data_IF_571286043870
#
_entry.id   IF_571286043870
#
_cell.length_a   1.000
_cell.length_b   1.000
_cell.length_c   1.000
_cell.angle_alpha   90.00
_cell.angle_beta   90.00
_cell.angle_gamma   90.00
#
_symmetry.space_group_name_H-M   'P 1'
#
loop_
_entity.id
_entity.type
_entity.pdbx_description
1 polymer ?
#
# COMPACT_ATOMS: atom_id res chain seq x y z
N UNK A 1 -7.31 31.53 -27.84
CA UNK A 1 -7.67 30.14 -27.74
C UNK A 1 -9.31 29.70 -27.82
N UNK A 2 -10.01 28.99 -28.49
CA UNK A 2 -11.14 28.91 -28.35
C UNK A 2 -11.85 28.70 -26.86
N UNK A 3 -12.45 29.54 -26.48
CA UNK A 3 -12.76 29.34 -25.02
C UNK A 3 -14.02 28.36 -25.05
N UNK A 4 -14.01 27.33 -24.57
CA UNK A 4 -15.19 26.26 -24.60
C UNK A 4 -16.02 26.50 -23.08
N UNK A 5 -17.24 26.71 -23.14
CA UNK A 5 -17.86 26.68 -22.15
C UNK A 5 -18.01 25.37 -20.87
N UNK A 6 -17.97 25.29 -19.79
CA UNK A 6 -17.99 23.90 -19.07
C UNK A 6 -19.35 23.14 -19.32
N UNK A 7 -20.11 24.02 -19.65
CA UNK A 7 -21.41 23.16 -20.09
C UNK A 7 -21.08 21.99 -21.67
N UNK A 8 -20.64 23.08 -22.48
CA UNK A 8 -20.31 22.15 -23.81
C UNK A 8 -18.89 21.32 -23.34
N UNK A 9 -18.10 21.59 -22.34
CA UNK A 9 -16.81 20.44 -22.79
C UNK A 9 -17.46 19.44 -21.61
N UNK A 10 -18.65 19.89 -20.61
CA UNK A 10 -19.47 18.70 -19.91
C UNK A 10 -20.61 17.61 -21.02
N UNK A 11 -21.31 18.26 -21.86
CA UNK A 11 -21.60 17.71 -23.33
C UNK A 11 -20.55 16.95 -23.82
N UNK A 12 -19.91 17.36 -24.47
CA UNK A 12 -19.09 16.50 -24.73
C UNK A 12 -18.60 15.31 -24.63
N UNK A 13 -17.95 15.04 -23.24
CA UNK A 13 -17.76 13.90 -22.27
C UNK A 13 -18.57 13.06 -22.15
N UNK A 14 -19.96 13.39 -22.01
CA UNK A 14 -21.51 12.76 -21.87
C UNK A 14 -21.58 12.01 -23.46
N UNK A 15 -20.99 12.70 -24.30
CA UNK A 15 -21.17 11.44 -25.71
C UNK A 15 -20.22 10.25 -25.86
N UNK A 16 -18.58 10.54 -24.86
CA UNK A 16 -18.03 9.85 -24.84
C UNK A 16 -18.08 8.27 -23.74
N UNK A 17 -19.34 9.00 -22.67
CA UNK A 17 -19.90 7.76 -21.78
C UNK A 17 -21.03 7.50 -22.40
N UNK A 18 -21.58 5.91 -21.83
CA UNK A 18 -22.57 5.14 -22.01
C UNK A 18 -23.64 6.07 -22.19
N UNK A 19 -24.47 6.23 -22.94
CA UNK A 19 -24.78 5.08 -23.80
C UNK A 19 -24.61 5.04 -24.97
N UNK A 20 -24.35 5.91 -25.43
CA UNK A 20 -23.35 6.09 -26.67
C UNK A 20 -21.78 6.00 -27.26
N UNK A 21 -21.02 5.70 -26.09
CA UNK A 21 -19.57 5.49 -25.85
C UNK A 21 -18.82 5.95 -27.38
N UNK A 22 -19.14 7.16 -28.09
CA UNK A 22 -18.16 7.52 -28.64
C UNK A 22 -16.63 7.76 -28.76
N UNK A 23 -15.81 7.21 -29.42
CA UNK A 23 -14.31 7.61 -29.46
C UNK A 23 -14.05 9.32 -29.45
N UNK A 24 -13.19 9.52 -28.83
CA UNK A 24 -12.84 10.82 -29.06
C UNK A 24 -12.41 11.53 -30.08
N UNK A 25 -12.23 10.81 -31.11
CA UNK A 25 -11.92 11.20 -32.51
C UNK A 25 -13.10 11.53 -33.38
N UNK A 26 -13.71 10.69 -33.03
CA UNK A 26 -15.78 10.29 -33.54
C UNK A 26 -16.27 11.61 -32.96
N UNK A 27 -15.82 11.75 -31.66
CA UNK A 27 -16.51 13.60 -31.16
C UNK A 27 -16.04 14.41 -31.66
N UNK A 28 -14.78 15.02 -32.10
CA UNK A 28 -13.91 15.77 -32.38
C UNK A 28 -14.28 16.15 -33.93
N UNK A 29 -14.16 14.77 -34.67
CA UNK A 29 -15.48 15.17 -36.12
C UNK A 29 -16.72 15.78 -36.26
N UNK A 30 -17.04 15.59 -35.03
CA UNK A 30 -18.85 15.15 -35.32
C UNK A 30 -18.68 16.77 -35.24
N UNK A 31 -17.73 17.72 -33.64
CA UNK A 31 -18.35 18.49 -32.91
C UNK A 31 -17.22 19.68 -33.34
N UNK A 32 -16.58 19.51 -34.52
CA UNK A 32 -15.63 20.58 -34.49
C UNK A 32 -14.67 20.71 -33.28
N UNK A 33 -14.35 19.73 -32.06
CA UNK A 33 -13.18 20.09 -31.61
C UNK A 33 -11.46 19.65 -31.82
N UNK A 34 -10.78 19.75 -30.56
CA UNK A 34 -10.01 18.97 -31.09
C UNK A 34 -9.33 18.07 -30.15
N UNK A 35 -8.87 16.53 -30.42
CA UNK A 35 -8.66 15.63 -30.01
C UNK A 35 -8.37 15.39 -28.97
N UNK A 36 -7.06 16.51 -28.74
CA UNK A 36 -5.93 16.34 -27.84
C UNK A 36 -6.92 17.59 -26.90
N UNK A 37 -8.29 18.50 -26.99
CA UNK A 37 -8.25 18.84 -25.59
C UNK A 37 -9.67 18.37 -24.71
N UNK A 38 -10.15 17.19 -26.10
CA UNK A 38 -11.35 15.65 -25.60
C UNK A 38 -10.34 14.73 -24.30
N UNK A 39 -9.08 14.28 -25.23
CA UNK A 39 -8.02 13.89 -24.15
C UNK A 39 -7.66 14.27 -22.88
N UNK A 40 -7.49 15.68 -22.66
CA UNK A 40 -7.15 16.77 -21.84
C UNK A 40 -8.59 17.33 -20.77
N UNK A 41 -9.16 16.81 -21.08
CA UNK A 41 -10.68 17.44 -19.88
C UNK A 41 -10.71 15.78 -19.91
N UNK A 42 -10.94 15.07 -20.49
CA UNK A 42 -11.35 13.77 -19.78
C UNK A 42 -9.76 12.95 -18.63
N UNK A 43 -9.06 13.51 -19.05
CA UNK A 43 -7.76 13.31 -17.75
C UNK A 43 -8.27 14.21 -16.79
N UNK A 44 -8.92 15.51 -17.05
CA UNK A 44 -9.33 16.29 -16.12
C UNK A 44 -10.40 15.90 -15.27
N UNK A 45 -11.49 15.45 -15.67
CA UNK A 45 -12.83 14.96 -15.28
C UNK A 45 -12.21 13.67 -14.40
N UNK A 46 -11.72 12.94 -14.80
CA UNK A 46 -11.04 11.81 -14.08
C UNK A 46 -10.04 11.95 -13.43
N UNK A 47 -9.44 13.42 -12.71
CA UNK A 47 -8.86 13.77 -11.75
C UNK A 47 -9.88 13.94 -10.77
N UNK A 48 -10.92 14.77 -10.86
CA UNK A 48 -12.02 15.64 -10.14
C UNK A 48 -12.97 14.55 -9.86
N UNK A 49 -12.51 13.00 -10.06
CA UNK A 49 -13.93 12.10 -9.80
C UNK A 49 -14.73 11.81 -10.11
N UNK A 50 -15.09 12.47 -11.56
CA UNK A 50 -16.06 12.19 -12.50
C UNK A 50 -15.31 10.58 -13.04
N UNK A 51 -16.26 9.42 -12.83
CA UNK A 51 -15.98 8.10 -13.42
C UNK A 51 -16.16 8.22 -15.00
N UNK A 52 -15.01 9.17 -15.43
CA UNK A 52 -15.15 9.08 -16.97
C UNK A 52 -13.86 8.57 -17.88
N UNK A 53 -13.38 7.76 -16.87
CA UNK A 53 -12.43 6.34 -16.63
C UNK A 53 -13.47 5.39 -17.62
N UNK A 54 -13.57 4.85 -18.89
CA UNK A 54 -13.94 3.40 -19.49
C UNK A 54 -12.66 2.58 -18.40
N UNK A 55 -13.65 1.73 -18.05
CA UNK A 55 -13.23 0.49 -16.81
C UNK A 55 -12.27 -0.24 -17.48
N UNK A 56 -11.30 0.02 -17.56
CA UNK A 56 -10.26 -0.99 -18.23
C UNK A 56 -9.19 -1.00 -16.50
N UNK A 57 -10.13 -1.55 -15.89
CA UNK A 57 -9.73 -2.21 -14.88
C UNK A 57 -8.15 -2.96 -15.22
N UNK A 58 -7.28 -2.24 -14.42
CA UNK A 58 -5.88 -3.05 -14.64
C UNK A 58 -5.64 -3.95 -13.55
N UNK A 59 -5.14 -4.92 -14.42
CA UNK A 59 -4.93 -6.22 -13.21
C UNK A 59 -4.08 -6.29 -12.42
N UNK A 60 -3.68 -5.07 -11.62
CA UNK A 60 -3.35 -4.39 -10.29
C UNK A 60 -4.28 -3.84 -9.46
N UNK A 61 -5.34 -3.32 -9.96
CA UNK A 61 -6.96 -2.97 -9.35
C UNK A 61 -7.79 -3.95 -8.92
N UNK A 62 -7.43 -5.34 -8.96
CA UNK A 62 -8.08 -6.38 -8.62
C UNK A 62 -7.53 -7.11 -7.58
N UNK A 63 -8.60 -6.79 -6.44
CA UNK A 63 -8.49 -7.33 -4.80
C UNK A 63 -8.34 -8.85 -4.87
N UNK A 64 -7.54 -9.17 -4.17
CA UNK A 64 -7.09 -10.51 -3.92
C UNK A 64 -8.10 -11.43 -3.60
N UNK A 65 -8.99 -11.08 -3.30
CA UNK A 65 -10.86 -11.69 -3.08
C UNK A 65 -10.97 -12.25 -4.48
N UNK A 66 -10.91 -11.11 -5.20
CA UNK A 66 -11.70 -11.12 -7.38
C UNK A 66 -10.34 -12.04 -7.45
N UNK A 67 -8.91 -11.93 -7.36
CA UNK A 67 -8.15 -12.87 -7.85
C UNK A 67 -8.58 -14.13 -8.27
N UNK A 68 -8.82 -14.57 -6.25
CA UNK A 68 -9.05 -15.91 -6.29
C UNK A 68 -10.56 -16.52 -6.85
N UNK A 69 -11.25 -15.97 -7.10
CA UNK A 69 -12.26 -16.25 -7.53
C UNK A 69 -12.18 -16.42 -9.15
N UNK A 70 -11.14 -15.76 -9.84
CA UNK A 70 -11.07 -15.93 -11.37
C UNK A 70 -10.21 -16.80 -11.67
N UNK A 71 -9.50 -17.18 -10.54
CA UNK A 71 -8.64 -18.77 -10.78
C UNK A 71 -9.27 -19.81 -10.53
N UNK A 72 -10.50 -19.93 -9.23
CA UNK A 72 -11.69 -20.63 -9.07
C UNK A 72 -12.52 -21.17 -9.93
N UNK A 73 -12.90 -20.20 -10.72
CA UNK A 73 -14.01 -19.99 -11.83
C UNK A 73 -13.14 -20.72 -13.04
N UNK A 74 -12.03 -20.08 -13.06
CA UNK A 74 -11.20 -20.57 -14.31
C UNK A 74 -10.85 -22.14 -14.40
N UNK A 75 -10.73 -22.83 -13.11
CA UNK A 75 -10.03 -24.18 -13.11
C UNK A 75 -11.16 -25.00 -13.51
N UNK A 76 -12.53 -25.07 -13.71
CA UNK A 76 -13.17 -25.74 -14.54
C UNK A 76 -13.82 -25.48 -15.92
N UNK A 77 -13.37 -24.34 -16.43
CA UNK A 77 -13.14 -23.76 -18.09
C UNK A 77 -12.42 -24.49 -18.65
N UNK A 78 -12.61 -24.83 -19.96
CA UNK A 78 -11.73 -25.28 -20.79
C UNK A 78 -11.28 -24.30 -21.17
N UNK A 79 -9.95 -24.42 -22.28
CA UNK A 79 -9.35 -23.45 -22.85
C UNK A 79 -10.48 -22.42 -24.05
N UNK A 80 -11.11 -22.89 -24.79
CA UNK A 80 -12.14 -22.27 -25.28
C UNK A 80 -12.87 -20.76 -24.05
N UNK A 81 -13.13 -21.62 -23.47
CA UNK A 81 -14.37 -20.84 -22.15
C UNK A 81 -13.75 -19.82 -21.46
N UNK A 82 -12.19 -20.52 -20.67
CA UNK A 82 -11.26 -19.40 -20.57
C UNK A 82 -10.76 -18.87 -21.62
N UNK A 83 -10.62 -18.78 -22.98
CA UNK A 83 -10.67 -17.53 -23.62
C UNK A 83 -11.66 -16.31 -23.37
N UNK A 84 -12.54 -16.85 -23.31
CA UNK A 84 -13.75 -15.70 -23.69
C UNK A 84 -14.26 -15.21 -21.99
N UNK A 85 -13.72 -15.56 -21.06
CA UNK A 85 -13.84 -15.39 -19.70
C UNK A 85 -12.89 -14.11 -19.44
N UNK A 86 -12.06 -14.83 -20.62
CA UNK A 86 -10.59 -13.33 -20.22
C UNK A 86 -11.10 -12.17 -21.03
N UNK A 87 -11.33 -12.42 -22.36
CA UNK A 87 -12.10 -11.04 -22.92
C UNK A 87 -13.17 -10.70 -22.33
N UNK A 88 -14.46 -11.30 -21.59
CA UNK A 88 -15.34 -10.88 -20.64
C UNK A 88 -14.53 -9.45 -19.92
N UNK A 89 -14.13 -10.26 -18.87
CA UNK A 89 -13.49 -9.81 -17.88
C UNK A 89 -12.30 -8.77 -17.53
N UNK A 90 -11.49 -9.02 -19.19
CA UNK A 90 -10.02 -7.71 -19.49
C UNK A 90 -9.23 -8.56 -19.14
N UNK A 91 -9.25 -9.50 -18.57
CA UNK A 91 -7.65 -10.54 -18.65
C UNK A 91 -6.98 -11.26 -18.99
N UNK A 92 -6.22 -11.54 -18.92
CA UNK A 92 -4.93 -12.58 -19.99
C UNK A 92 -5.34 -13.61 -19.43
N UNK A 93 -4.74 -15.17 -19.92
CA UNK A 93 -4.42 -16.14 -19.01
C UNK A 93 -3.51 -16.40 -18.41
N UNK A 94 -2.50 -15.63 -19.23
CA UNK A 94 -1.34 -16.03 -18.19
C UNK A 94 -1.50 -15.21 -16.88
N UNK A 95 -2.06 -14.19 -16.71
CA UNK A 95 -2.15 -13.65 -15.28
C UNK A 95 -3.21 -14.77 -14.44
N UNK A 96 -3.85 -15.21 -14.93
CA UNK A 96 -4.75 -16.23 -14.14
C UNK A 96 -3.28 -17.49 -13.11
N UNK A 97 -3.29 -17.82 -14.65
CA UNK A 97 -2.07 -18.96 -14.31
C UNK A 97 -0.82 -17.80 -13.03
N UNK A 98 -0.45 -17.28 -12.95
CA UNK A 98 0.59 -16.05 -12.53
C UNK A 98 -0.03 -16.25 -11.26
N UNK A 99 -1.11 -15.82 -10.77
CA UNK A 99 -2.16 -15.90 -9.72
C UNK A 99 -2.06 -16.93 -9.08
N UNK A 100 -2.55 -18.37 -9.86
CA UNK A 100 -2.35 -19.36 -9.35
C UNK A 100 -1.12 -19.81 -8.90
N UNK A 101 -0.19 -19.69 -9.36
CA UNK A 101 1.20 -20.29 -9.47
C UNK A 101 1.63 -19.27 -7.60
N UNK A 102 1.06 -18.01 -7.74
CA UNK A 102 1.44 -16.93 -6.34
C UNK A 102 0.93 -17.46 -5.60
N UNK A 103 -0.53 -17.90 -5.51
CA UNK A 103 -1.37 -18.51 -4.29
C UNK A 103 -0.76 -19.77 -3.96
N UNK A 104 -0.27 -20.54 -4.44
CA UNK A 104 0.37 -21.93 -4.55
C UNK A 104 1.78 -21.46 -3.51
N UNK A 105 2.48 -20.86 -4.41
CA UNK A 105 4.32 -20.11 -3.85
C UNK A 105 3.42 -19.64 -2.81
N UNK A 106 2.63 -18.39 -2.12
CA UNK A 106 2.26 -17.83 -0.67
C UNK A 106 1.94 -18.96 0.53
N UNK A 107 1.34 -19.87 -0.07
CA UNK A 107 0.84 -20.85 0.69
C UNK A 107 2.21 -21.66 0.92
N UNK A 108 2.76 -21.85 0.41
CA UNK A 108 3.97 -23.04 1.09
C UNK A 108 5.69 -22.13 1.54
N UNK A 109 5.63 -20.71 1.47
CA UNK A 109 6.62 -19.62 2.21
C UNK A 109 5.65 -19.47 3.01
N UNK A 110 4.24 -19.21 2.89
CA UNK A 110 3.69 -18.69 4.35
C UNK A 110 4.26 -19.73 5.94
N UNK A 111 4.64 -21.24 5.80
CA UNK A 111 4.81 -22.28 6.30
C UNK A 111 6.15 -21.41 6.83
N UNK A 112 6.89 -21.93 6.15
CA UNK A 112 8.81 -21.05 6.69
C UNK A 112 8.84 -19.87 6.48
N UNK A 113 7.88 -18.73 6.56
CA UNK A 113 8.15 -17.53 7.01
C UNK A 113 7.63 -17.09 8.49
N UNK A 114 6.52 -18.10 8.60
CA UNK A 114 5.83 -18.06 10.02
C UNK A 114 7.08 -18.79 10.82
N UNK A 115 7.79 -19.92 10.65
CA UNK A 115 9.23 -20.70 11.01
C UNK A 115 10.38 -19.73 11.39
N UNK A 116 10.74 -19.10 10.69
CA UNK A 116 11.92 -18.08 10.59
C UNK A 116 11.15 -16.83 12.14
N UNK A 117 10.06 -16.45 11.52
CA UNK A 117 9.49 -14.70 12.16
C UNK A 117 9.11 -15.77 13.81
N UNK A 118 9.10 -16.41 14.19
CA UNK A 118 8.83 -17.28 15.09
C UNK A 118 10.20 -17.53 16.02
N UNK A 119 11.18 -18.19 15.20
CA UNK A 119 12.24 -17.97 15.75
C UNK A 119 13.05 -16.86 16.24
N UNK A 120 12.96 -15.60 15.15
CA UNK A 120 13.75 -14.38 15.63
C UNK A 120 12.80 -13.60 16.82
N UNK A 121 11.46 -14.12 16.84
CA UNK A 121 10.91 -13.09 18.02
C UNK A 121 11.29 -13.92 19.47
N UNK A 122 11.62 -15.06 19.70
CA UNK A 122 11.95 -15.62 20.67
C UNK A 122 13.50 -15.28 21.02
N UNK A 123 14.60 -14.65 19.66
CA UNK A 123 15.95 -14.60 20.12
C UNK A 123 15.90 -12.93 20.01
N UNK A 124 15.27 -12.40 19.70
CA UNK A 124 15.16 -10.82 20.51
C UNK A 124 14.29 -10.61 21.96
N UNK A 125 13.18 -11.64 22.39
CA UNK A 125 12.40 -11.96 23.54
C UNK A 125 13.31 -12.19 24.51
N UNK A 126 14.97 -12.77 24.34
CA UNK A 126 15.54 -13.27 25.07
C UNK A 126 17.01 -12.21 25.09
N UNK A 127 17.25 -11.41 23.65
CA UNK A 127 18.06 -10.41 23.84
C UNK A 127 17.44 -9.53 24.86
N UNK A 128 16.15 -8.91 24.76
CA UNK A 128 15.44 -7.91 25.30
C UNK A 128 15.71 -7.99 26.81
N UNK A 129 15.29 -9.48 27.55
CA UNK A 129 15.57 -9.32 28.72
C UNK A 129 17.07 -9.80 29.36
N UNK A 130 17.83 -10.10 28.44
CA UNK A 130 18.91 -10.37 29.22
C UNK A 130 19.56 -8.65 29.16
N UNK A 131 19.13 -7.74 28.44
CA UNK A 131 19.61 -6.10 28.16
C UNK A 131 19.05 -5.88 28.94
N UNK A 132 17.60 -6.04 29.64
CA UNK A 132 16.38 -5.43 30.52
C UNK A 132 17.67 -6.18 31.76
N UNK A 133 18.18 -7.27 32.30
CA UNK A 133 19.20 -7.68 33.13
C UNK A 133 19.97 -6.80 33.59
N UNK A 134 20.80 -6.24 32.22
CA UNK A 134 22.20 -5.93 32.08
C UNK A 134 21.56 -4.07 33.18
N UNK A 135 21.08 -3.70 32.41
CA UNK A 135 20.05 -2.21 32.79
C UNK A 135 19.57 -2.20 34.50
N UNK A 136 19.25 -3.50 34.58
CA UNK A 136 19.15 -3.07 36.08
C UNK A 136 19.89 -2.83 36.84
N UNK A 137 21.01 -4.07 36.87
CA UNK A 137 22.40 -4.24 36.94
C UNK A 137 23.03 -2.69 37.06
N UNK A 138 23.34 -2.24 36.41
CA UNK A 138 23.71 -0.80 36.20
C UNK A 138 23.32 0.04 37.04
N UNK A 139 21.86 0.59 36.90
CA UNK A 139 21.11 1.21 37.15
C UNK A 139 21.02 0.61 39.00
N UNK A 140 21.33 -0.67 39.37
CA UNK A 140 21.63 -0.60 41.37
C UNK A 140 22.83 0.19 41.59
N UNK A 141 23.72 -0.41 40.83
CA UNK A 141 25.11 0.12 40.78
C UNK A 141 25.30 1.63 40.76
N UNK A 142 24.82 2.12 40.18
CA UNK A 142 24.32 3.93 39.95
C UNK A 142 23.70 4.34 40.86
N UNK A 143 23.06 3.57 41.92
CA UNK A 143 21.80 4.03 42.86
C UNK A 143 22.91 4.11 44.13
N UNK A 144 23.63 2.98 44.57
CA UNK A 144 24.84 2.92 45.26
C UNK A 144 25.36 3.80 45.29
N UNK A 145 26.38 4.39 43.88
CA UNK A 145 27.13 5.39 43.61
C UNK A 145 26.60 6.70 44.47
N UNK A 146 25.32 6.85 43.73
CA UNK A 146 24.78 8.04 44.33
C UNK A 146 24.31 8.02 45.59
N UNK A 147 24.05 6.97 46.05
CA UNK A 147 23.91 7.03 47.87
C UNK A 147 24.85 7.60 48.64
N UNK A 148 26.27 6.73 48.31
CA UNK A 148 27.91 7.22 48.73
C UNK A 148 27.81 8.64 48.60
N UNK A 149 27.30 9.12 47.38
CA UNK A 149 28.01 10.38 46.86
C UNK A 149 26.72 11.61 48.06
N UNK A 150 25.64 11.15 48.35
CA UNK A 150 24.54 12.03 48.76
C UNK A 150 25.02 11.89 50.03
N UNK A 151 25.07 10.74 50.61
CA UNK A 151 25.73 10.45 52.30
C UNK A 151 27.22 11.22 52.64
N UNK A 152 28.07 11.19 51.41
CA UNK A 152 29.43 12.16 51.77
C UNK A 152 28.94 13.90 52.08
N UNK A 153 28.27 14.13 50.97
CA UNK A 153 27.73 15.68 50.85
C UNK A 153 27.02 15.83 52.34
N UNK A 154 25.99 15.11 52.69
CA UNK A 154 25.35 14.88 54.16
C UNK A 154 26.20 15.34 55.24
N UNK A 155 27.57 14.44 55.44
CA UNK A 155 28.64 14.60 55.78
C UNK A 155 29.50 15.84 56.01
N UNK A 156 29.88 15.89 55.03
CA UNK A 156 30.41 17.29 54.79
C UNK A 156 29.49 18.62 55.43
N UNK A 157 28.32 18.49 55.11
CA UNK A 157 27.91 19.92 55.55
C UNK A 157 27.61 19.66 56.81
N UNK A 158 27.60 18.03 57.66
CA UNK A 158 27.45 18.61 59.22
C UNK A 158 28.95 18.69 59.90
N UNK A 159 29.85 18.51 58.89
CA UNK A 159 31.19 18.74 59.41
C UNK A 159 32.05 20.26 59.50
N UNK A 160 30.71 21.23 58.42
CA UNK A 160 31.33 22.32 57.86
C UNK A 160 32.60 22.47 57.43
N UNK A 161 32.77 21.27 57.02
CA UNK A 161 33.33 21.51 55.50
C UNK A 161 33.03 21.60 53.88
N UNK A 162 32.43 22.84 54.19
CA UNK A 162 31.97 23.35 52.84
C UNK A 162 33.02 24.63 52.57
N UNK A 163 34.30 23.24 51.89
CA UNK A 163 35.39 24.35 51.71
C UNK A 163 34.75 23.80 49.69
N UNK A 164 34.24 25.05 49.71
CA UNK A 164 34.42 25.70 48.05
C UNK A 164 35.62 26.01 47.43
N UNK A 165 35.89 24.62 45.81
CA UNK A 165 36.77 24.93 45.44
C UNK A 165 36.77 24.10 44.47
N UNK A 166 36.28 24.14 43.09
CA UNK A 166 35.40 23.48 42.00
C UNK A 166 35.37 22.36 41.61
#
# INVERSE_FOLDING_TARGET
>A
MPFYSEERKAALLKMMLPPLSLSASEVARREGCSDMSLHYWRKQAAARGSQLSENKQSPESWSAESKLMAVIESSALSELELSEYCRRNGIFPAQIDGWRKAFIANSTNHSALKKGIAGETKEDKNRIRELERELRRKDAALAETVALLVLRKKLNAYWGNDDEDN
#
